data_IF_094495721539
#
_entry.id   IF_094495721539
#
_cell.length_a   1.000
_cell.length_b   1.000
_cell.length_c   1.000
_cell.angle_alpha   90.00
_cell.angle_beta   90.00
_cell.angle_gamma   90.00
#
_symmetry.space_group_name_H-M   'P 1'
#
loop_
_entity.id
_entity.type
_entity.pdbx_description
1 polymer ?
#
# COMPACT_ATOMS: atom_id res chain seq x y z
N UNK A 1 -5.86 16.87 -3.60
CA UNK A 1 -4.85 17.01 -3.36
C UNK A 1 -3.59 16.47 -3.98
N UNK A 2 -2.40 16.30 -4.57
CA UNK A 2 -1.79 15.65 -5.52
C UNK A 2 -0.11 15.53 -4.14
N UNK A 3 0.03 14.38 -3.82
CA UNK A 3 1.29 14.27 -2.57
C UNK A 3 2.10 14.81 -3.04
N UNK A 4 2.63 15.90 -2.44
CA UNK A 4 3.67 16.67 -2.57
C UNK A 4 4.92 16.39 -2.19
N UNK A 5 5.47 14.89 -2.62
CA UNK A 5 6.57 14.40 -2.59
C UNK A 5 7.81 15.39 -3.25
N UNK A 6 8.52 15.78 -2.99
CA UNK A 6 9.85 16.71 -3.48
C UNK A 6 10.40 15.27 -5.07
N UNK A 7 10.72 15.38 -6.21
CA UNK A 7 11.20 15.25 -7.20
C UNK A 7 11.69 13.93 -6.99
N UNK A 8 12.23 14.23 -5.42
CA UNK A 8 13.63 13.28 -5.39
C UNK A 8 13.10 12.30 -5.11
N UNK A 9 12.34 12.51 -3.40
CA UNK A 9 11.56 11.68 -2.73
C UNK A 9 11.06 10.37 -3.95
N UNK A 10 10.37 10.86 -4.75
CA UNK A 10 9.55 10.42 -6.03
C UNK A 10 10.49 9.28 -6.50
N UNK A 11 11.14 9.94 -7.06
CA UNK A 11 12.24 8.97 -7.43
C UNK A 11 12.74 7.79 -6.56
N UNK A 12 13.58 8.14 -5.82
CA UNK A 12 13.70 6.93 -4.47
C UNK A 12 12.77 6.37 -3.88
N UNK A 13 11.40 6.56 -3.93
CA UNK A 13 10.14 5.63 -3.49
C UNK A 13 10.39 5.03 -5.04
N UNK A 14 9.92 5.37 -6.33
CA UNK A 14 9.96 4.32 -7.24
C UNK A 14 10.73 3.27 -7.62
N UNK A 15 12.40 3.66 -7.01
CA UNK A 15 12.89 2.58 -6.96
C UNK A 15 12.93 1.75 -5.92
N UNK A 16 12.71 2.36 -4.88
CA UNK A 16 12.69 1.07 -3.65
C UNK A 16 11.21 0.52 -3.78
N UNK A 17 10.28 0.72 -4.82
CA UNK A 17 9.05 -0.17 -5.10
C UNK A 17 9.79 -0.62 -6.54
N UNK A 18 10.49 -1.06 -7.03
CA UNK A 18 10.91 -1.75 -8.47
C UNK A 18 10.76 -1.03 -9.55
N UNK A 19 9.94 0.54 -9.59
CA UNK A 19 9.42 0.35 -10.57
C UNK A 19 10.11 1.38 -11.64
N UNK A 20 11.46 1.27 -11.16
CA UNK A 20 12.27 2.05 -12.05
C UNK A 20 13.88 1.17 -12.74
N UNK A 21 14.50 1.33 -13.55
CA UNK A 21 15.20 0.49 -13.94
C UNK A 21 16.81 0.56 -12.87
N UNK A 22 17.44 -0.06 -12.42
CA UNK A 22 19.10 0.11 -11.89
C UNK A 22 19.84 1.11 -12.50
N UNK A 23 19.71 1.07 -13.43
CA UNK A 23 20.73 1.77 -14.44
C UNK A 23 20.11 2.96 -15.23
N UNK A 24 18.91 2.93 -14.90
CA UNK A 24 18.58 4.38 -15.31
C UNK A 24 18.56 5.41 -13.95
N UNK A 25 18.63 4.39 -12.61
CA UNK A 25 18.61 5.28 -11.18
C UNK A 25 20.38 5.29 -11.10
N UNK A 26 21.06 4.42 -11.31
CA UNK A 26 22.29 5.07 -10.97
C UNK A 26 22.83 5.95 -12.39
N UNK A 27 22.57 6.15 -13.52
CA UNK A 27 22.44 7.27 -14.53
C UNK A 27 22.06 8.71 -13.60
N UNK A 28 20.85 8.71 -13.16
CA UNK A 28 20.35 10.11 -12.85
C UNK A 28 21.61 10.05 -11.37
N UNK A 29 21.67 9.52 -10.49
CA UNK A 29 22.77 9.82 -9.47
C UNK A 29 23.78 10.40 -10.14
N UNK A 30 24.07 10.13 -10.58
CA UNK A 30 25.78 10.73 -11.47
C UNK A 30 25.34 12.20 -11.82
N UNK A 31 24.15 12.40 -12.57
CA UNK A 31 23.98 13.68 -13.28
C UNK A 31 23.10 14.51 -12.29
N UNK A 32 23.09 13.99 -10.98
CA UNK A 32 21.87 15.23 -10.66
C UNK A 32 22.84 16.01 -9.35
N UNK A 33 22.60 16.95 -9.73
CA UNK A 33 22.95 18.01 -8.25
C UNK A 33 22.11 18.19 -7.66
N UNK A 34 21.05 18.08 -7.65
CA UNK A 34 19.79 18.56 -7.17
C UNK A 34 20.09 17.47 -6.13
N UNK A 35 20.12 16.14 -6.55
CA UNK A 35 20.33 14.69 -5.12
C UNK A 35 21.35 14.95 -4.13
N UNK A 36 22.78 15.42 -5.07
CA UNK A 36 23.71 15.91 -3.91
C UNK A 36 23.82 16.79 -3.24
N UNK A 37 22.21 17.89 -3.14
CA UNK A 37 22.28 19.31 -2.29
C UNK A 37 21.22 18.59 -1.66
N UNK A 38 20.32 17.56 -1.66
CA UNK A 38 19.23 16.97 -0.59
C UNK A 38 19.87 15.90 0.29
N UNK A 39 21.11 14.97 -0.34
CA UNK A 39 21.60 14.44 0.79
C UNK A 39 23.17 14.83 1.46
N UNK A 40 23.39 14.57 2.40
CA UNK A 40 24.42 14.64 3.27
C UNK A 40 25.45 14.38 2.32
N UNK A 41 27.15 14.60 2.54
CA UNK A 41 27.94 14.67 1.39
C UNK A 41 28.17 13.24 1.54
N UNK A 42 28.26 12.54 2.50
CA UNK A 42 28.83 11.01 3.39
C UNK A 42 27.85 10.14 2.62
N UNK A 43 25.92 10.42 2.53
CA UNK A 43 24.92 9.75 2.09
C UNK A 43 25.24 9.72 0.17
N UNK A 44 25.60 10.65 -0.10
CA UNK A 44 25.90 11.09 -1.46
C UNK A 44 26.84 10.18 -2.67
N UNK A 45 27.86 9.81 -1.67
CA UNK A 45 29.21 9.36 -1.41
C UNK A 45 28.87 8.01 -1.80
N UNK A 46 27.88 7.51 -0.42
CA UNK A 46 27.42 5.92 -0.64
C UNK A 46 26.67 5.59 -1.77
N UNK A 47 26.36 6.56 -1.80
CA UNK A 47 24.87 6.31 -3.23
C UNK A 47 25.86 6.37 -4.92
N UNK A 48 27.45 7.08 -5.03
CA UNK A 48 27.95 6.82 -5.86
C UNK A 48 29.14 5.49 -5.97
N UNK A 49 29.54 5.05 -4.82
CA UNK A 49 30.02 4.21 -4.63
C UNK A 49 29.12 2.46 -4.55
N UNK A 50 28.57 2.51 -4.53
CA UNK A 50 27.20 1.75 -4.77
C UNK A 50 27.82 0.64 -6.13
N UNK A 51 27.70 -0.33 -6.11
CA UNK A 51 27.85 -1.32 -7.25
C UNK A 51 26.85 -1.95 -7.86
N UNK A 52 26.71 -0.80 -8.77
CA UNK A 52 24.94 -0.85 -9.37
C UNK A 52 25.04 -1.92 -10.08
N UNK A 53 25.95 -2.59 -10.32
CA UNK A 53 25.60 -4.10 -11.32
C UNK A 53 25.79 -5.57 -10.81
N UNK A 54 26.18 -5.42 -9.22
CA UNK A 54 25.78 -6.56 -8.40
C UNK A 54 24.39 -7.15 -8.65
N UNK A 55 24.17 -8.33 -8.54
CA UNK A 55 23.24 -9.24 -8.20
C UNK A 55 22.19 -8.76 -7.29
N UNK A 56 23.04 -7.87 -5.97
CA UNK A 56 22.07 -7.73 -5.05
C UNK A 56 22.35 -6.25 -4.64
N UNK A 57 22.37 -5.91 -5.86
CA UNK A 57 21.95 -4.05 -6.16
C UNK A 57 21.09 -3.09 -6.00
N UNK A 58 19.93 -3.98 -6.14
CA UNK A 58 18.55 -2.99 -5.57
C UNK A 58 18.65 -3.38 -3.82
N UNK A 59 19.01 -4.55 -3.69
CA UNK A 59 18.85 -4.87 -1.82
C UNK A 59 19.62 -3.75 -1.31
N UNK A 60 21.09 -3.65 -2.49
CA UNK A 60 22.29 -2.80 -1.28
C UNK A 60 21.66 -1.36 -1.53
N UNK A 61 20.75 -1.15 -2.83
CA UNK A 61 20.17 0.40 -2.90
C UNK A 61 19.42 0.48 -2.02
N UNK A 62 18.36 -0.67 -2.03
CA UNK A 62 17.19 -0.39 -0.95
C UNK A 62 17.63 -0.02 0.96
N UNK A 63 19.08 -0.39 0.92
CA UNK A 63 19.54 -0.31 2.49
C UNK A 63 20.05 1.05 2.22
N UNK A 64 20.59 1.51 1.37
CA UNK A 64 20.87 3.21 1.36
C UNK A 64 19.70 4.06 1.11
N UNK A 65 18.79 3.86 0.35
CA UNK A 65 17.43 4.55 0.49
C UNK A 65 16.75 4.71 2.23
N UNK A 66 17.11 3.52 2.62
CA UNK A 66 15.99 3.38 3.88
C UNK A 66 16.70 4.20 5.20
N UNK A 67 17.62 4.90 5.16
CA UNK A 67 18.27 5.69 5.52
C UNK A 67 17.83 7.48 5.88
N UNK A 68 17.65 7.48 4.40
CA UNK A 68 17.79 9.09 4.13
C UNK A 68 16.18 9.23 3.56
N UNK A 69 15.05 8.30 3.86
CA UNK A 69 13.49 8.23 4.01
C UNK A 69 12.88 8.35 5.27
N UNK A 70 11.90 9.04 5.34
CA UNK A 70 11.12 8.87 6.52
C UNK A 70 10.03 7.32 5.84
N UNK A 71 9.96 6.35 6.05
CA UNK A 71 9.38 5.10 6.65
C UNK A 71 7.67 5.56 6.05
N UNK A 72 7.33 6.67 7.15
CA UNK A 72 6.03 7.09 7.03
C UNK A 72 5.52 7.64 5.89
N UNK A 73 6.45 8.49 5.41
CA UNK A 73 6.30 9.36 4.41
C UNK A 73 6.18 7.98 2.64
N UNK A 74 6.61 7.27 3.23
CA UNK A 74 6.82 6.07 1.77
C UNK A 74 5.65 5.41 2.04
N UNK A 75 5.36 4.69 2.83
CA UNK A 75 4.30 3.95 3.04
C UNK A 75 2.89 4.34 2.84
N UNK A 76 2.92 5.74 3.54
CA UNK A 76 1.61 6.82 3.00
C UNK A 76 1.54 7.06 1.03
N UNK A 77 2.85 7.33 0.89
CA UNK A 77 2.82 8.13 -0.68
C UNK A 77 2.48 6.39 -1.31
N UNK A 78 3.03 5.18 -0.66
CA UNK A 78 2.83 3.92 -1.40
C UNK A 78 1.37 3.33 -1.47
N UNK A 79 0.42 3.27 -0.16
CA UNK A 79 -1.16 3.45 -0.12
C UNK A 79 -1.63 4.07 -1.22
N UNK A 80 -1.15 5.52 -0.96
CA UNK A 80 -2.27 6.40 -1.92
C UNK A 80 -1.73 6.37 -3.41
N UNK A 81 -0.74 5.77 -3.90
CA UNK A 81 -0.73 5.08 -5.33
C UNK A 81 -1.83 4.23 -5.35
N UNK A 82 -1.23 3.47 -5.01
CA UNK A 82 -2.55 1.66 -5.01
C UNK A 82 -3.78 2.48 -5.03
N UNK A 83 -3.98 3.64 -4.02
CA UNK A 83 -5.51 3.71 -4.05
C UNK A 83 -5.87 4.66 -5.25
N UNK A 84 -5.04 5.22 -6.05
CA UNK A 84 -5.34 6.17 -7.10
C UNK A 84 -5.15 4.94 -8.03
N UNK A 85 -4.14 4.17 -8.28
CA UNK A 85 -4.12 3.39 -9.39
C UNK A 85 -5.80 2.09 -9.68
N UNK A 86 -6.56 1.88 -7.72
CA UNK A 86 -7.44 1.22 -8.19
C UNK A 86 -8.69 2.73 -8.65
N UNK A 87 -8.41 3.62 -8.04
CA UNK A 87 -9.15 5.14 -8.64
C UNK A 87 -9.38 5.30 -10.00
N UNK A 88 -8.52 5.29 -11.01
CA UNK A 88 -8.40 5.18 -12.07
C UNK A 88 -8.43 4.34 -13.21
N UNK A 89 -8.48 2.55 -11.96
CA UNK A 89 -8.23 1.02 -13.07
C UNK A 89 -7.10 1.19 -14.11
N UNK A 90 -5.80 2.20 -13.49
CA UNK A 90 -4.35 2.33 -13.89
C UNK A 90 -3.85 0.86 -13.79
N UNK A 91 -2.82 0.60 -14.74
CA UNK A 91 -1.87 -0.50 -14.19
C UNK A 91 -2.28 -1.98 -14.20
N UNK A 92 -1.98 -2.85 -13.46
CA UNK A 92 -2.29 -3.84 -12.51
C UNK A 92 -3.42 -3.32 -11.01
N UNK A 93 -3.78 -2.57 -11.29
CA UNK A 93 -4.83 -1.81 -10.33
C UNK A 93 -5.62 -3.58 -9.31
N UNK A 94 -6.10 -4.27 -9.99
CA UNK A 94 -6.63 -5.49 -9.29
C UNK A 94 -5.84 -5.96 -8.58
N UNK A 95 -4.53 -6.46 -8.67
CA UNK A 95 -3.91 -6.96 -7.81
C UNK A 95 -3.95 -6.20 -6.42
N UNK A 96 -3.83 -4.46 -6.26
CA UNK A 96 -3.87 -3.51 -5.28
C UNK A 96 -4.70 -4.13 -4.69
N UNK A 97 -6.16 -4.17 -5.53
CA UNK A 97 -7.53 -4.59 -4.52
C UNK A 97 -7.09 -6.06 -3.97
N UNK A 98 -6.81 -7.39 -4.90
CA UNK A 98 -6.34 -8.06 -3.95
C UNK A 98 -5.30 -8.11 -2.88
N UNK A 99 -4.50 -6.98 -2.70
CA UNK A 99 -3.61 -7.19 -1.76
C UNK A 99 -3.93 -6.07 -0.52
N UNK A 100 -5.07 -5.04 -0.44
CA UNK A 100 -5.79 -4.60 0.57
C UNK A 100 -6.08 -6.33 2.01
N UNK A 101 -6.60 -7.00 1.69
CA UNK A 101 -6.69 -8.18 2.62
C UNK A 101 -5.43 -8.30 3.04
N UNK A 102 -4.17 -8.74 2.69
CA UNK A 102 -3.02 -8.63 3.49
C UNK A 102 -2.49 -7.26 3.80
N UNK A 103 -2.92 -6.20 3.69
CA UNK A 103 -2.52 -5.25 4.43
C UNK A 103 -3.03 -4.70 5.65
N UNK A 104 -4.40 -5.31 5.93
CA UNK A 104 -5.19 -5.17 6.66
C UNK A 104 -5.06 -6.49 8.10
N UNK A 105 -4.52 -7.75 7.17
CA UNK A 105 -4.11 -8.69 8.36
C UNK A 105 -2.98 -8.32 8.79
N UNK A 106 -1.90 -7.44 8.02
CA UNK A 106 -0.99 -7.30 8.74
C UNK A 106 -0.70 -6.35 9.50
N UNK A 107 -2.04 -5.69 9.63
CA UNK A 107 -1.90 -4.47 10.95
C UNK A 107 -2.51 -3.13 10.46
N UNK A 108 -2.88 -3.10 8.84
CA UNK A 108 -3.53 -1.66 8.90
C UNK A 108 -4.93 -1.81 8.66
N UNK A 109 -5.78 -2.03 10.31
CA UNK A 109 -6.94 -2.42 10.09
C UNK A 109 -7.61 -1.25 10.04
N UNK A 110 -7.58 0.04 9.75
CA UNK A 110 -8.35 1.18 9.02
C UNK A 110 -8.55 0.85 8.14
N UNK A 111 -7.99 0.57 6.97
CA UNK A 111 -8.45 -0.24 5.40
C UNK A 111 -9.83 -1.24 5.69
N UNK A 112 -9.99 -1.89 6.51
CA UNK A 112 -11.31 -3.40 6.68
C UNK A 112 -11.97 -3.17 5.78
N UNK A 113 -12.80 -1.96 5.49
CA UNK A 113 -13.83 -1.67 3.97
C UNK A 113 -13.76 -2.08 3.26
N UNK A 114 -12.27 -1.77 2.41
CA UNK A 114 -11.26 -1.98 1.21
C UNK A 114 -11.47 -4.18 1.33
N UNK A 115 -10.46 -4.16 2.90
CA UNK A 115 -10.18 -5.98 2.84
C UNK A 115 -11.35 -6.68 2.69
N UNK A 116 -12.68 -6.29 3.38
CA UNK A 116 -13.71 -7.27 3.63
C UNK A 116 -14.97 -6.95 2.33
N UNK A 117 -15.07 -5.94 1.80
CA UNK A 117 -15.99 -5.60 1.14
C UNK A 117 -15.54 -6.07 -0.35
N UNK A 118 -14.08 -6.09 -0.55
CA UNK A 118 -13.90 -6.07 -1.97
C UNK A 118 -12.61 -7.22 -1.81
N UNK A 119 -11.64 -7.28 -1.41
CA UNK A 119 -10.14 -7.88 -1.60
C UNK A 119 -10.60 -9.25 -1.37
N UNK A 120 -11.55 -9.66 -0.01
CA UNK A 120 -11.76 -10.91 0.29
C UNK A 120 -12.63 -11.77 -0.68
N UNK A 121 -13.52 -11.15 -1.45
CA UNK A 121 -13.99 -11.60 -2.55
C UNK A 121 -12.72 -12.17 -3.71
N UNK A 122 -12.12 -11.51 -3.74
CA UNK A 122 -11.35 -11.74 -4.66
C UNK A 122 -10.13 -12.58 -4.50
N UNK A 123 -9.47 -13.04 -3.10
CA UNK A 123 -8.34 -13.82 -2.48
C UNK A 123 -9.30 -14.91 -2.52
N UNK A 124 -11.35 -15.21 -2.60
CA UNK A 124 -11.59 -16.34 -1.65
C UNK A 124 -12.80 -16.46 -2.50
N UNK A 125 -12.71 -16.68 -4.10
CA UNK A 125 -14.08 -15.99 -5.01
C UNK A 125 -14.72 -17.62 -5.03
N UNK A 126 -14.60 -18.78 -3.89
CA UNK A 126 -14.98 -19.84 -3.93
C UNK A 126 -17.16 -19.95 -4.08
N UNK A 127 -17.55 -18.77 -3.33
CA UNK A 127 -18.74 -18.79 -3.20
C UNK A 127 -19.61 -18.46 -4.33
N UNK A 128 -18.72 -18.43 -5.12
CA UNK A 128 -19.26 -17.55 -6.91
C UNK A 128 -18.80 -18.29 -7.74
N UNK A 129 -17.64 -18.80 -7.92
CA UNK A 129 -16.61 -19.55 -8.85
C UNK A 129 -16.44 -21.18 -8.50
N UNK A 130 -16.12 -21.02 -7.64
CA UNK A 130 -16.39 -22.30 -6.66
C UNK A 130 -14.52 -22.96 -6.63
N UNK A 131 -13.65 -21.49 -7.39
CA UNK A 131 -12.13 -22.19 -6.82
C UNK A 131 -12.02 -21.11 -5.48
N UNK A 132 -10.38 -21.32 -4.94
CA UNK A 132 -10.23 -20.48 -3.77
C UNK A 132 -9.38 -19.75 -4.45
N UNK A 133 -9.00 -19.24 -5.87
CA UNK A 133 -7.92 -18.43 -6.56
C UNK A 133 -8.04 -17.78 -7.49
N UNK A 134 -7.71 -16.30 -7.46
CA UNK A 134 -8.39 -15.73 -8.10
C UNK A 134 -7.95 -15.56 -9.81
N UNK A 135 -6.07 -16.68 -9.54
CA UNK A 135 -5.76 -16.45 -10.90
C UNK A 135 -6.34 -18.47 -11.48
N UNK A 136 -6.58 -18.93 -11.25
CA UNK A 136 -7.85 -20.21 -11.80
C UNK A 136 -8.82 -19.81 -12.36
N UNK A 137 -9.38 -18.09 -12.13
CA UNK A 137 -10.57 -18.04 -13.27
C UNK A 137 -9.83 -17.75 -14.24
N UNK A 138 -10.93 -17.48 -15.59
CA UNK A 138 -10.89 -17.10 -16.90
C UNK A 138 -10.89 -15.60 -16.72
N UNK A 139 -10.21 -14.90 -17.46
CA UNK A 139 -10.09 -13.46 -17.52
C UNK A 139 -11.62 -12.97 -17.87
N UNK A 140 -12.58 -13.61 -18.38
CA UNK A 140 -13.45 -12.81 -18.48
C UNK A 140 -14.35 -13.10 -17.25
N UNK A 141 -14.66 -14.18 -16.14
CA UNK A 141 -14.85 -14.14 -14.67
C UNK A 141 -14.12 -13.17 -13.70
N UNK A 142 -12.62 -13.12 -14.10
CA UNK A 142 -12.01 -12.10 -13.39
C UNK A 142 -12.21 -10.61 -13.81
N UNK A 143 -12.88 -10.34 -14.67
CA UNK A 143 -12.99 -9.13 -14.86
C UNK A 143 -14.58 -9.02 -14.65
N UNK A 144 -15.39 -9.66 -14.94
CA UNK A 144 -16.92 -9.90 -14.67
C UNK A 144 -16.95 -9.41 -12.60
N UNK A 145 -15.54 -10.41 -11.62
CA UNK A 145 -15.89 -10.26 -10.42
C UNK A 145 -15.48 -8.65 -10.21
N UNK A 146 -14.77 -8.10 -10.64
CA UNK A 146 -13.67 -6.78 -10.47
C UNK A 146 -14.71 -5.92 -10.78
N UNK A 147 -15.06 -6.05 -12.26
CA UNK A 147 -16.57 -4.83 -12.42
C UNK A 147 -17.66 -4.42 -11.31
N UNK A 148 -18.14 -5.88 -10.56
CA UNK A 148 -19.32 -6.03 -9.82
C UNK A 148 -18.97 -5.00 -8.60
N UNK A 149 -17.43 -4.59 -8.21
CA UNK A 149 -16.88 -4.00 -7.31
C UNK A 149 -17.35 -2.04 -7.69
N UNK A 150 -17.33 -1.94 -8.78
CA UNK A 150 -17.68 -0.37 -9.42
C UNK A 150 -19.06 0.10 -9.47
N UNK A 151 -19.56 1.52 -9.24
CA UNK A 151 -19.02 2.09 -8.78
C UNK A 151 -18.07 2.55 -7.07
N UNK A 152 -18.65 1.28 -6.15
CA UNK A 152 -18.82 1.17 -4.53
C UNK A 152 -17.76 1.25 -3.99
N UNK A 153 -16.51 0.48 -4.92
CA UNK A 153 -15.50 1.01 -4.36
C UNK A 153 -14.27 2.16 -4.08
N UNK A 154 -14.69 2.96 -5.03
CA UNK A 154 -14.47 4.32 -4.97
C UNK A 154 -14.70 5.27 -3.68
N UNK A 155 -16.08 4.88 -3.35
CA UNK A 155 -16.00 5.60 -2.02
C UNK A 155 -15.15 5.17 -0.98
N UNK A 156 -14.79 3.86 -0.79
CA UNK A 156 -14.06 3.14 -0.09
C UNK A 156 -12.59 3.51 -0.08
N UNK A 157 -12.73 4.10 -1.34
CA UNK A 157 -11.08 4.10 -2.06
C UNK A 157 -10.77 5.75 -1.27
N UNK A 158 -11.23 6.58 -2.08
CA UNK A 158 -11.82 8.23 -1.56
C UNK A 158 -11.78 8.22 0.16
N UNK A 159 -12.36 7.27 0.78
CA UNK A 159 -12.80 7.57 2.11
C UNK A 159 -10.86 7.33 2.72
N UNK A 160 -10.67 5.82 2.75
CA UNK A 160 -9.14 5.81 2.67
C UNK A 160 -8.06 6.87 2.52
N UNK A 161 -8.47 7.30 1.30
CA UNK A 161 -7.32 8.46 0.72
C UNK A 161 -7.83 9.50 1.63
N UNK A 162 -9.10 10.18 1.67
CA UNK A 162 -8.90 11.41 2.38
C UNK A 162 -7.78 10.81 4.43
N UNK A 163 -8.42 9.73 4.63
CA UNK A 163 -8.16 9.65 6.04
C UNK A 163 -6.18 10.13 5.88
N UNK A 164 -5.74 9.33 5.22
CA UNK A 164 -4.06 9.74 4.92
C UNK A 164 -3.60 10.92 4.73
N UNK A 165 -4.60 11.95 3.37
CA UNK A 165 -4.35 13.44 3.12
C UNK A 165 -4.68 14.15 4.77
N UNK A 166 -5.30 13.63 5.19
CA UNK A 166 -5.90 14.92 6.64
C UNK A 166 -4.91 14.54 7.68
N UNK A 167 -4.28 13.66 7.64
CA UNK A 167 -3.37 12.59 8.78
C UNK A 167 -3.98 12.21 9.77
N UNK A 168 -5.45 12.02 9.40
CA UNK A 168 -6.39 11.18 10.66
C UNK A 168 -5.86 9.71 10.74
N UNK A 169 -5.32 9.10 9.75
CA UNK A 169 -4.33 7.73 9.89
C UNK A 169 -2.79 7.98 9.53
N UNK A 170 -1.66 8.14 10.09
CA UNK A 170 -0.51 8.14 9.86
C UNK A 170 0.21 6.96 10.06
N UNK A 171 0.66 6.37 8.53
CA UNK A 171 1.22 4.77 9.00
C UNK A 171 2.50 4.90 9.26
N UNK A 172 2.91 3.97 9.70
CA UNK A 172 4.74 4.29 10.56
C UNK A 172 5.27 3.07 9.97
N UNK A 173 4.70 1.85 9.25
CA UNK A 173 5.45 1.01 8.60
C UNK A 173 5.51 -0.21 9.26
N UNK A 174 6.10 -1.16 9.02
CA UNK A 174 6.45 -2.60 9.76
C UNK A 174 6.87 -3.14 8.95
N UNK A 175 7.06 -4.53 9.34
CA UNK A 175 7.56 -5.34 8.86
C UNK A 175 5.83 -6.28 8.10
N UNK A 176 5.99 -6.70 7.02
CA UNK A 176 4.88 -7.73 6.92
C UNK A 176 4.90 -8.84 7.25
N UNK A 177 4.83 -9.13 8.50
CA UNK A 177 4.31 -10.13 9.51
C UNK A 177 2.99 -10.13 10.25
N UNK A 178 2.29 -10.75 10.53
CA UNK A 178 0.78 -10.38 11.10
C UNK A 178 0.69 -9.71 12.43
N UNK A 179 0.64 -8.80 12.06
CA UNK A 179 -0.13 -7.71 12.95
C UNK A 179 1.11 -6.86 13.20
N UNK A 180 1.91 -7.02 12.22
CA UNK A 180 3.12 -5.69 12.80
C UNK A 180 3.27 -4.53 11.97
N UNK A 181 2.45 -4.15 11.34
CA UNK A 181 2.26 -3.15 10.03
C UNK A 181 1.28 -2.05 11.79
N UNK A 182 2.34 -0.58 11.82
CA UNK A 182 1.42 -0.09 12.67
C UNK A 182 1.04 1.55 11.95
N UNK A 183 0.34 2.00 12.90
CA UNK A 183 -0.51 3.15 12.49
C UNK A 183 -0.82 3.97 13.78
N UNK A 184 -0.99 5.62 13.72
CA UNK A 184 -1.58 6.30 14.56
C UNK A 184 -2.82 6.61 13.89
N UNK A 185 -3.94 6.70 14.56
CA UNK A 185 -5.37 6.39 14.19
C UNK A 185 -6.10 7.56 14.96
N UNK A 186 -6.41 9.01 14.27
CA UNK A 186 -6.78 10.12 14.92
C UNK A 186 -8.43 10.56 14.70
N UNK A 187 -8.88 9.45 13.73
CA UNK A 187 -9.87 9.33 13.62
C UNK A 187 -11.24 9.10 14.83
N UNK A 188 -12.00 9.56 14.49
CA UNK A 188 -13.33 9.79 15.40
C UNK A 188 -13.91 8.15 15.93
N UNK A 189 -14.33 7.93 17.27
CA UNK A 189 -15.09 6.67 17.67
C UNK A 189 -15.64 6.54 16.48
N UNK A 190 -16.90 7.26 16.27
CA UNK A 190 -18.16 6.79 15.30
C UNK A 190 -17.55 6.60 13.64
N UNK A 191 -15.97 7.06 13.81
CA UNK A 191 -15.55 6.36 12.64
C UNK A 191 -15.11 5.31 11.95
N UNK A 192 -14.10 4.86 13.67
CA UNK A 192 -13.86 3.90 13.75
C UNK A 192 -14.48 2.38 14.13
N UNK A 193 -15.59 2.57 14.94
CA UNK A 193 -17.18 1.96 15.12
C UNK A 193 -17.95 1.55 13.47
N UNK A 194 -17.62 1.96 12.51
CA UNK A 194 -18.36 1.61 11.15
C UNK A 194 -17.79 0.51 10.29
N UNK A 195 -16.30 0.80 10.78
CA UNK A 195 -15.54 -0.58 10.21
C UNK A 195 -15.39 -1.80 10.95
N UNK A 196 -16.01 -2.08 12.11
CA UNK A 196 -16.23 -2.88 13.28
C UNK A 196 -18.08 -2.65 13.09
N UNK A 197 -18.69 -3.79 12.26
CA UNK A 197 -20.24 -3.54 12.82
C UNK A 197 -19.76 -4.39 14.06
N UNK A 198 -20.04 -4.22 14.89
CA UNK A 198 -20.50 -4.97 16.39
C UNK A 198 -21.31 -5.95 16.01
N UNK A 199 -21.24 -6.80 15.62
CA UNK A 199 -22.43 -7.89 16.13
C UNK A 199 -22.34 -7.95 17.42
N UNK A 200 -23.75 -6.90 17.77
CA UNK A 200 -23.80 -7.17 19.67
C UNK A 200 -23.72 -8.37 19.99
N UNK A 201 -23.10 -8.49 20.71
CA UNK A 201 -23.02 -10.11 21.29
C UNK A 201 -23.89 -10.27 22.06
N UNK A 202 -24.61 -11.20 21.34
CA UNK A 202 -25.66 -11.84 22.10
C UNK A 202 -24.71 -12.95 22.79
N UNK A 203 -24.89 -12.72 23.99
CA UNK A 203 -24.15 -13.59 24.93
C UNK A 203 -25.14 -14.80 24.67
N UNK A 204 -24.35 -15.85 24.43
CA UNK A 204 -25.26 -16.96 24.09
C UNK A 204 -25.31 -17.84 25.24
N UNK A 205 -25.41 -17.57 26.30
CA UNK A 205 -25.34 -18.20 27.69
C UNK A 205 -26.38 -17.67 28.61
N UNK A 206 -27.31 -16.77 27.75
CA UNK A 206 -28.62 -16.46 28.55
C UNK A 206 -29.46 -17.13 28.00
N UNK A 207 -29.57 -18.21 27.89
CA UNK A 207 -30.80 -19.11 26.85
C UNK A 207 -31.17 -20.48 28.01
N UNK A 208 -30.01 -20.10 29.22
CA UNK A 208 -30.12 -21.27 30.28
C UNK A 208 -30.20 -20.78 31.53
N UNK A 209 -31.36 -20.64 31.68
CA UNK A 209 -32.25 -19.65 32.94
C UNK A 209 -33.43 -20.47 33.33
#
# INVERSE_FOLDING_TARGET
MSITTNSIEERLFNVWMNKSLIVEFEQWVYQSEELKEYLSADAYFDFLDLNYKSETAYHDLKNLISKEISISQFETWSLLHQLDCVKQRRGDYYKFIENFYNLDYYGYTFISKLSHDYSFYMNYPFGKYGTYDFNELTTFKQNELINEFYPSIIEAVNEVEQWLLNENVILLGGKKYFNDLKFIDHRALSETKKNHTEKAEKKWWRFWK
#
